data_IF_510432163374
#
_entry.id   IF_510432163374
#
_cell.length_a   1.000
_cell.length_b   1.000
_cell.length_c   1.000
_cell.angle_alpha   90.00
_cell.angle_beta   90.00
_cell.angle_gamma   90.00
#
_symmetry.space_group_name_H-M   'P 1'
#
loop_
_entity.id
_entity.type
_entity.pdbx_description
1 polymer ?
#
# COMPACT_ATOMS: atom_id res chain seq x y z
N UNK A 1 3.40 -14.80 -28.79
CA UNK A 1 3.34 -14.81 -26.95
C UNK A 1 2.29 -13.63 -27.12
N UNK A 2 1.23 -13.69 -26.39
CA UNK A 2 0.55 -12.37 -25.92
C UNK A 2 1.14 -11.41 -24.59
N UNK A 3 1.21 -10.53 -24.47
CA UNK A 3 0.75 -10.07 -23.10
C UNK A 3 0.09 -10.51 -22.29
N UNK A 4 0.44 -10.39 -20.72
CA UNK A 4 -0.59 -11.10 -19.89
C UNK A 4 -1.56 -9.78 -19.45
N UNK A 5 -2.62 -9.77 -18.88
CA UNK A 5 -3.33 -8.57 -17.94
C UNK A 5 -2.85 -7.88 -17.12
N UNK A 6 -1.86 -8.68 -16.33
CA UNK A 6 -0.58 -8.09 -15.11
C UNK A 6 0.54 -7.50 -15.94
N UNK A 7 0.78 -7.66 -16.97
CA UNK A 7 2.00 -6.94 -17.40
C UNK A 7 1.03 -6.06 -18.18
N UNK A 8 0.00 -5.47 -19.02
CA UNK A 8 -1.10 -4.65 -19.29
C UNK A 8 -0.93 -3.67 -17.77
N UNK A 9 -1.36 -3.91 -16.90
CA UNK A 9 -1.40 -3.36 -15.76
C UNK A 9 0.30 -2.40 -15.00
N UNK A 10 1.09 -3.32 -15.57
CA UNK A 10 2.16 -2.87 -14.78
C UNK A 10 2.43 -1.97 -15.84
N UNK A 11 2.60 -1.74 -17.46
CA UNK A 11 2.76 -0.80 -18.08
C UNK A 11 1.84 0.11 -18.18
N UNK A 12 0.30 0.24 -17.52
CA UNK A 12 -0.30 1.17 -17.53
C UNK A 12 0.53 2.25 -16.68
N UNK A 13 0.36 1.67 -15.27
CA UNK A 13 1.41 2.78 -14.37
C UNK A 13 2.11 2.46 -13.97
N UNK A 14 3.30 2.59 -15.71
CA UNK A 14 4.67 2.46 -15.58
C UNK A 14 5.62 1.82 -14.43
N UNK A 15 5.52 0.91 -14.17
CA UNK A 15 5.59 -0.17 -12.95
C UNK A 15 6.39 -1.18 -13.89
N UNK A 16 6.71 -1.59 -14.79
CA UNK A 16 7.94 -2.53 -15.58
C UNK A 16 8.98 -2.19 -15.52
N UNK A 17 9.47 -3.39 -15.23
CA UNK A 17 10.79 -2.83 -15.89
C UNK A 17 11.62 -2.70 -16.96
N UNK A 18 12.70 -2.13 -16.83
CA UNK A 18 13.36 -1.18 -18.19
C UNK A 18 13.15 -2.14 -19.81
N UNK A 19 13.73 -3.25 -19.34
CA UNK A 19 13.93 -4.38 -20.76
C UNK A 19 12.33 -4.84 -20.60
N UNK A 20 11.60 -5.06 -19.81
CA UNK A 20 10.36 -5.71 -20.07
C UNK A 20 9.27 -4.53 -20.72
N UNK A 21 9.53 -3.01 -20.40
CA UNK A 21 8.86 -1.97 -20.83
C UNK A 21 9.21 -2.14 -22.19
N UNK A 22 10.28 -2.27 -22.43
CA UNK A 22 11.00 -2.13 -24.03
C UNK A 22 9.63 -3.26 -24.98
N UNK A 23 10.16 -4.34 -24.41
CA UNK A 23 9.42 -5.54 -24.78
C UNK A 23 8.01 -5.19 -25.19
N UNK A 24 6.91 -4.86 -23.77
CA UNK A 24 5.71 -4.48 -24.27
C UNK A 24 5.37 -3.43 -25.04
N UNK A 25 6.09 -2.23 -25.04
CA UNK A 25 5.73 -1.44 -26.22
C UNK A 25 5.88 -1.78 -27.76
N UNK A 26 6.94 -2.29 -27.65
CA UNK A 26 7.27 -2.78 -29.02
C UNK A 26 5.89 -4.08 -29.49
N UNK A 27 5.60 -5.09 -28.74
CA UNK A 27 4.59 -5.76 -29.01
C UNK A 27 3.39 -5.10 -29.08
N UNK A 28 3.20 -3.95 -28.19
CA UNK A 28 1.56 -3.28 -28.35
C UNK A 28 2.08 -2.45 -29.86
N UNK A 29 3.05 -2.33 -30.30
CA UNK A 29 2.99 -1.67 -31.98
C UNK A 29 2.71 -2.51 -32.63
N UNK A 30 3.39 -3.71 -33.09
CA UNK A 30 2.74 -4.74 -33.43
C UNK A 30 1.79 -5.74 -33.96
N UNK A 31 1.30 -5.69 -31.95
CA UNK A 31 0.18 -6.93 -32.09
C UNK A 31 -1.37 -6.14 -31.89
N UNK A 32 -2.48 -6.39 -32.65
CA UNK A 32 -3.41 -5.47 -32.75
C UNK A 32 -4.50 -6.43 -31.68
N UNK A 33 -4.24 -7.51 -31.20
CA UNK A 33 -4.95 -8.13 -30.45
C UNK A 33 -4.70 -7.21 -28.75
N UNK A 34 -3.31 -7.24 -28.82
CA UNK A 34 -2.73 -6.77 -27.59
C UNK A 34 -2.99 -4.98 -27.29
N UNK A 35 -3.05 -4.89 -28.01
CA UNK A 35 -3.37 -2.97 -28.79
C UNK A 35 -4.87 -2.93 -28.36
N UNK A 36 -5.95 -4.11 -28.58
CA UNK A 36 -7.35 -3.95 -28.37
C UNK A 36 -7.32 -4.22 -26.50
N UNK A 37 -6.91 -4.72 -26.50
CA UNK A 37 -6.65 -5.52 -24.94
C UNK A 37 -6.47 -4.46 -24.53
N UNK A 38 -5.16 -3.96 -24.38
CA UNK A 38 -4.54 -2.53 -23.53
C UNK A 38 -5.78 -1.34 -23.56
N UNK A 39 -5.96 -0.70 -24.79
CA UNK A 39 -7.24 -0.13 -24.56
C UNK A 39 -8.37 -0.01 -24.03
N UNK A 40 -8.74 -1.28 -23.95
CA UNK A 40 -10.18 -1.51 -23.47
C UNK A 40 -9.85 -1.46 -21.89
N UNK A 41 -8.58 -1.85 -21.48
CA UNK A 41 -8.28 -1.38 -19.70
C UNK A 41 -8.10 -0.30 -19.74
N UNK A 42 -7.05 1.15 -20.20
CA UNK A 42 -7.19 2.01 -20.04
C UNK A 42 -8.10 3.02 -20.10
N UNK A 43 -9.40 2.48 -20.75
CA UNK A 43 -10.55 3.08 -20.61
C UNK A 43 -11.36 2.62 -19.42
N UNK A 44 -11.29 1.08 -18.66
CA UNK A 44 -11.36 1.19 -17.13
C UNK A 44 -10.94 1.66 -16.33
N UNK A 45 -9.41 1.99 -16.58
CA UNK A 45 -8.55 2.21 -15.56
C UNK A 45 -8.86 3.80 -15.35
N UNK A 46 -9.21 4.70 -16.27
CA UNK A 46 -9.27 6.13 -16.53
C UNK A 46 -10.58 6.01 -15.66
N UNK A 47 -11.61 5.09 -15.78
CA UNK A 47 -13.04 5.69 -15.51
C UNK A 47 -12.47 5.95 -13.19
N UNK A 48 -11.98 5.08 -12.92
CA UNK A 48 -11.49 5.21 -11.78
C UNK A 48 -10.48 6.45 -11.20
N UNK A 49 -9.66 6.28 -12.09
CA UNK A 49 -8.45 7.74 -11.71
C UNK A 49 -8.67 8.81 -11.95
N UNK A 50 -10.28 9.30 -12.82
CA UNK A 50 -11.16 10.54 -13.12
C UNK A 50 -12.16 10.13 -12.16
N UNK A 51 -12.67 9.49 -11.16
CA UNK A 51 -13.64 9.73 -10.45
C UNK A 51 -13.45 10.80 -9.11
N UNK A 52 -14.68 11.29 -9.06
CA UNK A 52 -14.45 12.64 -8.24
C UNK A 52 -14.16 12.30 -6.78
N UNK A 53 -12.71 12.45 -5.96
CA UNK A 53 -12.82 12.86 -4.61
C UNK A 53 -13.63 12.89 -3.80
N UNK A 54 -14.26 12.52 -2.76
CA UNK A 54 -15.19 12.21 -1.81
C UNK A 54 -14.72 12.42 -0.41
N UNK A 55 -15.19 14.21 -0.28
CA UNK A 55 -15.08 14.28 1.24
C UNK A 55 -15.00 13.47 2.27
N UNK A 56 -14.50 13.25 3.22
CA UNK A 56 -15.13 12.41 4.47
C UNK A 56 -15.94 13.32 5.07
N UNK A 57 -17.29 12.81 5.79
CA UNK A 57 -17.87 13.20 6.86
C UNK A 57 -17.60 14.03 8.24
N UNK A 58 -17.91 15.27 8.20
CA UNK A 58 -17.59 15.90 9.27
C UNK A 58 -17.43 14.72 11.00
N UNK A 59 -15.96 14.70 11.55
CA UNK A 59 -15.69 14.29 12.66
C UNK A 59 -15.74 12.13 12.26
N UNK A 60 -15.50 11.97 10.99
CA UNK A 60 -15.30 11.01 10.36
C UNK A 60 -14.05 10.22 11.12
N UNK A 61 -13.03 10.75 11.37
CA UNK A 61 -11.42 10.40 11.80
C UNK A 61 -11.98 9.89 12.98
N UNK A 62 -12.73 10.78 14.17
CA UNK A 62 -12.85 10.35 15.30
C UNK A 62 -13.46 8.67 15.57
N UNK A 63 -14.83 8.81 14.51
CA UNK A 63 -15.83 7.80 14.52
C UNK A 63 -14.33 6.36 13.82
N UNK A 64 -13.76 6.77 13.26
CA UNK A 64 -12.62 5.54 12.58
C UNK A 64 -11.86 4.77 13.99
N UNK A 65 -11.35 6.24 14.23
CA UNK A 65 -10.03 6.18 15.17
C UNK A 65 -11.16 5.18 16.71
N UNK A 66 -11.80 5.49 17.30
CA UNK A 66 -12.91 4.48 18.04
C UNK A 66 -13.13 3.29 17.65
N UNK A 67 -13.28 2.96 16.69
CA UNK A 67 -13.65 1.65 15.96
C UNK A 67 -12.21 0.52 16.11
N UNK A 68 -11.18 1.77 15.25
CA UNK A 68 -9.50 0.78 15.19
C UNK A 68 -9.31 0.68 16.66
N UNK A 69 -9.37 1.69 17.94
CA UNK A 69 -8.45 1.74 18.84
C UNK A 69 -9.32 -0.08 19.95
N UNK A 70 -10.44 -0.10 19.23
CA UNK A 70 -11.43 -1.31 20.20
C UNK A 70 -10.43 -2.29 19.62
N UNK A 71 -10.31 -1.99 18.86
CA UNK A 71 -9.56 -3.75 17.55
C UNK A 71 -8.32 -4.04 17.95
N UNK A 72 -7.10 -2.70 18.01
CA UNK A 72 -6.07 -2.72 18.86
C UNK A 72 -5.96 -3.69 20.16
N UNK A 73 -4.83 -4.17 20.18
CA UNK A 73 -4.39 -5.54 20.73
C UNK A 73 -4.19 -4.31 21.98
N UNK A 74 -4.45 -4.79 23.34
CA UNK A 74 -3.93 -4.05 24.72
C UNK A 74 -2.89 -3.61 24.52
N UNK A 75 -2.27 -2.18 24.76
CA UNK A 75 -0.36 -1.84 24.52
C UNK A 75 -0.68 -2.19 26.15
N UNK A 76 0.30 -3.90 26.07
CA UNK A 76 0.93 -3.87 27.38
C UNK A 76 2.19 -2.84 27.35
N UNK A 77 1.64 -2.04 28.16
CA UNK A 77 2.49 -1.02 28.71
C UNK A 77 2.59 -2.20 30.55
N UNK A 78 3.56 -2.97 29.84
CA UNK A 78 4.01 -3.81 30.98
C UNK A 78 4.14 -2.77 32.28
N UNK A 79 3.72 -3.04 33.48
CA UNK A 79 4.13 -3.02 35.08
C UNK A 79 5.56 -3.47 34.85
N UNK A 80 6.10 -4.22 33.83
CA UNK A 80 7.20 -4.90 34.15
C UNK A 80 8.44 -4.10 33.90
N UNK A 81 7.97 -3.59 32.68
CA UNK A 81 9.07 -1.93 32.44
C UNK A 81 9.49 -1.22 33.69
N UNK A 82 8.38 -0.68 34.46
CA UNK A 82 8.36 0.31 36.01
C UNK A 82 9.54 -0.94 36.92
N UNK A 83 8.94 -2.35 37.22
CA UNK A 83 9.88 -3.17 37.78
C UNK A 83 11.03 -3.36 37.12
N UNK A 84 11.81 -3.28 36.19
CA UNK A 84 12.97 -3.54 35.65
C UNK A 84 13.84 -2.09 35.25
N UNK A 85 13.29 -1.02 35.63
CA UNK A 85 13.74 0.61 35.06
C UNK A 85 13.78 0.63 36.64
N UNK A 86 13.07 0.24 37.77
CA UNK A 86 13.33 1.07 39.28
C UNK A 86 14.86 1.62 39.82
N UNK A 87 14.48 2.51 39.88
CA UNK A 87 16.29 3.09 40.08
C UNK A 87 16.72 2.14 41.29
N UNK A 88 15.73 1.60 42.35
CA UNK A 88 16.78 0.66 43.47
C UNK A 88 17.60 -0.20 42.73
N UNK A 89 17.41 -1.11 41.48
CA UNK A 89 17.96 -2.16 41.02
C UNK A 89 18.77 -1.74 40.35
N UNK A 90 18.95 -0.15 39.75
CA UNK A 90 20.54 0.40 39.46
C UNK A 90 21.38 1.14 40.16
N UNK A 91 20.83 1.26 41.74
CA UNK A 91 21.90 1.25 42.72
C UNK A 91 23.17 0.40 43.29
N UNK A 92 22.75 -0.73 42.84
CA UNK A 92 23.45 -2.45 42.82
C UNK A 92 24.21 -2.54 41.64
N UNK A 93 24.53 -1.89 40.73
CA UNK A 93 25.36 -1.66 39.07
C UNK A 93 26.67 -0.84 39.48
N UNK A 94 26.67 0.71 40.52
CA UNK A 94 27.34 1.25 41.14
C UNK A 94 28.20 0.84 42.43
N UNK A 95 28.26 -0.36 43.34
CA UNK A 95 28.62 -1.56 43.97
C UNK A 95 29.65 -2.00 43.69
N UNK A 96 30.23 -2.68 42.32
CA UNK A 96 31.57 -3.10 42.49
C UNK A 96 32.19 -2.76 41.62
#
# INVERSE_FOLDING_TARGET
MHLTEDDLVLHYYGEMTGADEARATEHLTACASCQVCYTRLERVLAIVDTAPAVDAPTGFERIAWARLEAALPARRRGWLSWFVLSPARLAWAAAL
#
